data_IF_823475188156
#
_entry.id   IF_823475188156
#
_cell.length_a   1.000
_cell.length_b   1.000
_cell.length_c   1.000
_cell.angle_alpha   90.00
_cell.angle_beta   90.00
_cell.angle_gamma   90.00
#
_symmetry.space_group_name_H-M   'P 1'
#
loop_
_entity.id
_entity.type
_entity.pdbx_description
1 polymer ?
#
# COMPACT_ATOMS: atom_id res chain seq x y z
N UNK A 1 7.13 -9.60 -27.54
CA UNK A 1 5.42 -9.46 -27.01
C UNK A 1 4.33 -8.41 -28.34
N UNK A 2 3.72 -9.33 -28.79
CA UNK A 2 2.73 -8.86 -29.33
C UNK A 2 1.59 -8.24 -28.75
N UNK A 3 0.91 -7.14 -28.59
CA UNK A 3 -0.43 -6.56 -28.14
C UNK A 3 -1.37 -7.54 -28.78
N UNK A 4 -2.10 -7.67 -27.32
CA UNK A 4 -3.60 -9.07 -27.65
C UNK A 4 -4.35 -7.93 -28.87
N UNK A 5 -4.38 -8.61 -29.99
CA UNK A 5 -5.49 -7.85 -31.29
C UNK A 5 -6.76 -7.74 -30.57
N UNK A 6 -7.38 -8.24 -29.43
CA UNK A 6 -8.95 -8.44 -29.34
C UNK A 6 -9.29 -7.29 -28.58
N UNK A 7 -9.03 -6.03 -28.24
CA UNK A 7 -9.70 -5.68 -27.43
C UNK A 7 -10.64 -4.87 -27.67
N UNK A 8 -11.84 -5.22 -26.94
CA UNK A 8 -13.56 -4.94 -27.21
C UNK A 8 -13.46 -3.22 -27.10
N UNK A 9 -14.10 -2.73 -27.79
CA UNK A 9 -14.56 -1.30 -27.88
C UNK A 9 -15.65 -1.53 -26.91
N UNK A 10 -15.38 -0.37 -26.10
CA UNK A 10 -16.73 0.17 -24.90
C UNK A 10 -18.02 -0.18 -25.22
N UNK A 11 -18.16 0.50 -26.46
CA UNK A 11 -19.92 0.09 -26.81
C UNK A 11 -20.05 -1.39 -27.40
N UNK A 12 -18.88 -2.25 -27.81
CA UNK A 12 -19.33 -3.75 -27.40
C UNK A 12 -19.51 -4.59 -26.19
N UNK A 13 -18.63 -4.04 -25.41
CA UNK A 13 -18.64 -4.57 -24.09
C UNK A 13 -19.57 -4.32 -23.19
N UNK A 14 -20.39 -3.23 -23.50
CA UNK A 14 -22.27 -2.81 -23.07
C UNK A 14 -22.66 -3.49 -23.63
N UNK A 15 -22.74 -3.71 -24.77
CA UNK A 15 -23.93 -4.46 -25.10
C UNK A 15 -23.59 -5.75 -24.86
N UNK A 16 -22.90 -6.04 -24.90
CA UNK A 16 -22.29 -7.59 -24.22
C UNK A 16 -22.80 -7.64 -22.62
N UNK A 17 -22.06 -6.93 -21.75
CA UNK A 17 -23.28 -6.54 -20.18
C UNK A 17 -24.57 -6.75 -20.31
N UNK A 18 -24.71 -5.86 -21.02
CA UNK A 18 -26.50 -5.96 -20.99
C UNK A 18 -27.06 -6.88 -22.07
N UNK A 19 -26.82 -7.89 -22.59
CA UNK A 19 -26.93 -8.96 -22.82
C UNK A 19 -26.83 -9.98 -21.85
N UNK A 20 -26.26 -9.86 -21.32
CA UNK A 20 -25.90 -11.17 -19.95
C UNK A 20 -26.66 -11.00 -18.64
N UNK A 21 -27.22 -9.22 -18.28
CA UNK A 21 -28.06 -9.03 -17.59
C UNK A 21 -29.12 -9.66 -17.77
N UNK A 22 -29.63 -9.82 -19.30
CA UNK A 22 -30.85 -10.08 -19.52
C UNK A 22 -30.90 -11.31 -19.79
N UNK A 23 -30.31 -12.29 -20.74
CA UNK A 23 -30.64 -13.98 -21.40
C UNK A 23 -29.14 -14.33 -20.86
N UNK A 24 -28.26 -13.85 -19.87
CA UNK A 24 -27.13 -14.54 -19.89
C UNK A 24 -26.36 -14.96 -20.85
N UNK A 25 -24.77 -15.69 -20.24
CA UNK A 25 -23.26 -15.51 -21.32
C UNK A 25 -24.43 -17.34 -22.55
N UNK A 26 -23.27 -17.13 -24.01
CA UNK A 26 -23.95 -18.02 -24.38
C UNK A 26 -22.96 -19.63 -24.21
N UNK A 27 -23.31 -20.41 -24.63
CA UNK A 27 -23.16 -21.28 -24.39
C UNK A 27 -21.44 -21.21 -24.75
N UNK A 28 -21.02 -21.28 -26.20
CA UNK A 28 -20.29 -20.85 -26.38
C UNK A 28 -18.81 -19.68 -26.09
N UNK A 29 -19.62 -18.71 -25.34
CA UNK A 29 -18.96 -17.56 -24.53
C UNK A 29 -18.94 -18.15 -23.05
N UNK A 30 -19.47 -18.91 -22.39
CA UNK A 30 -19.09 -20.33 -21.11
C UNK A 30 -18.00 -20.83 -21.36
N UNK A 31 -17.82 -21.82 -22.46
CA UNK A 31 -17.10 -22.81 -22.80
C UNK A 31 -15.48 -21.74 -23.38
N UNK A 32 -15.96 -20.93 -23.88
CA UNK A 32 -14.86 -20.21 -24.33
C UNK A 32 -14.33 -19.18 -22.99
N UNK A 33 -14.97 -18.51 -22.00
CA UNK A 33 -14.31 -18.50 -21.14
C UNK A 33 -13.93 -19.00 -19.78
N UNK A 34 -14.35 -20.77 -19.54
CA UNK A 34 -13.54 -22.22 -19.17
C UNK A 34 -12.09 -22.58 -19.59
N UNK A 35 -12.25 -22.66 -20.90
CA UNK A 35 -11.39 -22.56 -21.88
C UNK A 35 -10.07 -21.73 -21.41
N UNK A 36 -10.27 -20.54 -21.45
CA UNK A 36 -9.39 -19.58 -21.53
C UNK A 36 -8.46 -19.06 -20.10
N UNK A 37 -9.54 -19.83 -18.66
CA UNK A 37 -9.47 -19.71 -17.95
C UNK A 37 -8.51 -20.82 -17.26
N UNK A 38 -8.86 -22.02 -18.03
CA UNK A 38 -7.89 -23.56 -17.92
C UNK A 38 -6.92 -23.09 -18.58
N UNK A 39 -6.60 -22.74 -19.89
CA UNK A 39 -5.31 -21.64 -20.38
C UNK A 39 -4.42 -21.28 -19.85
N UNK A 40 -5.20 -20.01 -19.19
CA UNK A 40 -4.15 -19.56 -17.85
C UNK A 40 -3.78 -20.15 -16.62
N UNK A 41 -4.44 -21.09 -16.12
CA UNK A 41 -4.16 -21.62 -14.60
C UNK A 41 -3.12 -22.46 -15.25
N UNK A 42 -2.95 -23.33 -16.43
CA UNK A 42 -2.05 -24.45 -17.37
C UNK A 42 -0.77 -23.90 -17.89
N UNK A 43 -1.00 -22.21 -18.00
CA UNK A 43 0.17 -21.15 -18.67
C UNK A 43 1.00 -21.26 -16.96
N UNK A 44 2.35 -21.54 -16.93
CA UNK A 44 3.17 -22.11 -15.60
C UNK A 44 3.70 -20.34 -15.58
N UNK A 45 4.17 -19.58 -16.76
CA UNK A 45 4.49 -17.66 -17.16
C UNK A 45 3.10 -17.01 -16.37
N UNK A 46 1.97 -17.32 -16.69
CA UNK A 46 1.08 -16.25 -15.84
C UNK A 46 0.88 -16.98 -15.00
N UNK A 47 0.85 -18.28 -14.03
CA UNK A 47 1.09 -18.54 -12.56
C UNK A 47 1.97 -17.81 -11.84
N UNK A 48 3.26 -17.66 -12.86
CA UNK A 48 4.44 -17.18 -12.03
C UNK A 48 3.94 -15.63 -11.82
N UNK A 49 3.76 -15.23 -12.63
CA UNK A 49 3.27 -13.74 -12.84
C UNK A 49 2.37 -12.95 -11.67
N UNK A 50 1.60 -14.52 -11.46
CA UNK A 50 0.67 -14.37 -10.15
C UNK A 50 0.73 -14.34 -9.13
N UNK A 51 1.94 -15.01 -8.66
CA UNK A 51 2.60 -15.66 -7.63
C UNK A 51 3.98 -14.09 -7.16
N UNK A 52 4.29 -13.92 -8.45
CA UNK A 52 5.43 -12.64 -8.06
C UNK A 52 4.60 -11.10 -7.47
N UNK A 53 3.62 -11.17 -8.16
CA UNK A 53 2.20 -10.22 -8.00
C UNK A 53 1.71 -10.28 -6.36
N UNK A 54 1.60 -11.38 -5.70
CA UNK A 54 1.23 -11.59 -4.45
C UNK A 54 2.43 -11.18 -3.52
N UNK A 55 3.66 -11.92 -3.89
CA UNK A 55 4.66 -11.51 -3.11
C UNK A 55 5.36 -9.97 -3.17
N UNK A 56 4.63 -9.23 -4.51
CA UNK A 56 4.92 -7.99 -4.10
C UNK A 56 4.44 -7.29 -3.25
N UNK A 57 2.95 -7.60 -3.28
CA UNK A 57 2.12 -6.77 -2.13
C UNK A 57 2.39 -7.44 -0.73
N UNK A 58 2.72 -8.66 -0.64
CA UNK A 58 3.55 -8.53 1.21
C UNK A 58 4.83 -7.92 1.55
N UNK A 59 5.04 -7.88 0.35
CA UNK A 59 6.72 -7.16 0.60
C UNK A 59 6.32 -5.13 0.58
N UNK A 60 5.46 -5.30 0.05
CA UNK A 60 5.05 -3.77 0.03
C UNK A 60 4.61 -3.68 1.50
N UNK A 61 3.64 -4.55 1.93
CA UNK A 61 2.89 -4.20 3.68
C UNK A 61 4.37 -3.97 4.90
N UNK A 62 5.28 -4.99 4.23
CA UNK A 62 6.20 -4.93 5.27
C UNK A 62 7.26 -3.67 5.11
N UNK A 63 7.25 -3.25 3.66
CA UNK A 63 7.79 -2.28 3.82
C UNK A 63 7.39 -0.49 4.46
N UNK A 64 5.70 -1.01 4.38
CA UNK A 64 4.97 0.19 5.06
C UNK A 64 5.17 -0.25 6.49
N UNK A 65 4.94 -1.20 6.93
CA UNK A 65 5.50 -1.53 8.46
C UNK A 65 6.66 -1.02 9.51
N UNK A 66 7.66 -1.52 8.22
CA UNK A 66 9.00 -0.72 8.51
C UNK A 66 8.88 0.76 8.15
N UNK A 67 8.49 1.35 7.83
CA UNK A 67 7.85 3.32 7.75
C UNK A 67 7.07 3.17 8.92
N UNK A 68 6.14 2.79 9.17
CA UNK A 68 5.23 3.08 10.69
C UNK A 68 6.37 2.86 11.66
N UNK A 69 7.26 1.61 11.88
CA UNK A 69 8.46 1.61 13.11
C UNK A 69 9.44 2.89 13.22
N UNK A 70 9.85 3.29 11.69
CA UNK A 70 11.00 4.17 12.14
C UNK A 70 10.56 5.68 11.93
N UNK A 71 9.34 5.95 11.94
CA UNK A 71 8.91 7.36 12.41
C UNK A 71 8.54 7.39 13.55
N UNK A 72 8.11 5.95 14.28
CA UNK A 72 7.59 6.40 16.12
C UNK A 72 8.75 6.89 16.37
N UNK A 73 10.01 6.95 16.51
CA UNK A 73 10.80 7.35 17.42
C UNK A 73 11.30 9.09 16.70
N UNK A 74 10.72 9.23 15.86
CA UNK A 74 10.89 11.04 15.52
C UNK A 74 9.16 11.32 16.02
N UNK A 75 8.15 11.10 16.20
CA UNK A 75 7.28 11.07 17.07
C UNK A 75 7.29 11.48 18.81
N UNK A 76 8.16 10.39 19.04
CA UNK A 76 8.39 10.11 19.85
C UNK A 76 9.09 11.63 20.64
N UNK A 77 9.92 12.58 19.89
CA UNK A 77 10.23 13.63 20.31
C UNK A 77 9.07 14.66 21.19
N UNK A 78 9.07 15.40 22.41
CA UNK A 78 8.67 15.90 23.01
C UNK A 78 7.68 17.36 22.58
N UNK A 79 8.08 17.59 21.64
CA UNK A 79 7.55 18.97 20.27
C UNK A 79 6.58 18.05 19.47
N UNK A 80 6.41 16.81 19.03
CA UNK A 80 5.45 16.06 17.80
C UNK A 80 4.54 15.24 18.79
N UNK A 81 4.67 14.89 20.39
CA UNK A 81 3.82 14.36 20.93
C UNK A 81 2.75 14.39 20.91
N UNK A 82 1.99 15.32 20.54
CA UNK A 82 0.67 15.69 20.54
C UNK A 82 0.18 14.84 19.07
N UNK A 83 1.01 14.63 17.89
CA UNK A 83 0.53 13.87 17.10
C UNK A 83 0.53 12.10 16.91
N UNK A 84 1.10 11.41 18.00
CA UNK A 84 1.68 10.62 18.14
C UNK A 84 -0.02 9.56 18.10
N UNK A 85 -1.36 9.97 18.82
CA UNK A 85 -2.23 9.21 18.81
C UNK A 85 -2.76 8.77 17.56
N UNK A 86 -2.85 10.53 16.65
CA UNK A 86 -3.44 10.01 15.09
C UNK A 86 -2.39 9.18 14.79
N UNK A 87 -0.86 9.11 14.49
CA UNK A 87 0.02 8.10 14.08
C UNK A 87 -0.60 6.76 14.25
N UNK A 88 -0.50 6.74 15.73
CA UNK A 88 -0.73 5.28 16.17
C UNK A 88 -1.73 4.48 15.61
N UNK A 89 -2.93 5.53 15.41
CA UNK A 89 -4.08 5.39 14.73
C UNK A 89 -4.55 4.83 13.25
N UNK A 90 -3.89 5.09 12.52
CA UNK A 90 -3.38 5.03 11.15
C UNK A 90 -2.59 3.75 10.90
N UNK A 91 -1.72 3.54 11.43
CA UNK A 91 -0.68 2.31 12.13
C UNK A 91 -1.77 0.80 12.37
N UNK A 92 -2.40 1.20 13.48
CA UNK A 92 -3.43 -0.02 13.80
C UNK A 92 -4.39 -0.53 12.92
N UNK A 93 -4.89 1.01 12.18
CA UNK A 93 -5.63 0.88 10.84
C UNK A 93 -5.28 -0.23 9.54
N UNK A 94 -4.13 0.29 9.67
CA UNK A 94 -3.27 -0.23 8.30
C UNK A 94 -2.82 -2.00 8.74
N UNK A 95 -2.47 -2.16 9.81
CA UNK A 95 -2.40 -3.44 10.39
C UNK A 95 -3.66 -4.68 10.09
N UNK A 96 -4.57 -3.50 10.35
CA UNK A 96 -6.11 -4.37 10.08
C UNK A 96 -6.83 -4.27 9.16
N UNK A 97 -6.31 -3.48 8.17
CA UNK A 97 -6.43 -3.99 6.91
C UNK A 97 -5.64 -4.78 6.07
N UNK A 98 -4.29 -5.05 6.42
CA UNK A 98 -3.75 -6.22 6.00
C UNK A 98 -3.88 -7.43 6.92
N UNK A 99 -4.10 -7.59 7.57
CA UNK A 99 -4.70 -8.93 8.41
C UNK A 99 -6.02 -9.23 7.67
N UNK A 100 -7.01 -8.24 7.36
CA UNK A 100 -7.91 -8.69 6.67
C UNK A 100 -8.05 -9.22 5.54
N UNK A 101 -7.04 -8.67 4.86
CA UNK A 101 -6.55 -9.03 3.60
C UNK A 101 -6.08 -10.78 3.51
N UNK A 102 -5.22 -10.78 4.82
CA UNK A 102 -4.92 -12.59 4.81
C UNK A 102 -6.06 -13.03 4.90
N UNK A 103 -6.65 -13.09 5.95
CA UNK A 103 -7.76 -13.75 6.70
C UNK A 103 -9.30 -14.19 5.27
N UNK A 104 -9.55 -12.41 4.46
CA UNK A 104 -9.70 -12.96 3.26
C UNK A 104 -9.35 -14.25 2.36
N UNK A 105 -8.03 -13.86 1.92
CA UNK A 105 -7.23 -14.59 1.09
C UNK A 105 -7.00 -16.27 1.40
N UNK A 106 -7.06 -16.45 3.07
CA UNK A 106 -6.98 -17.56 3.54
C UNK A 106 -8.98 -18.36 3.35
N UNK A 107 -9.19 -17.51 3.60
CA UNK A 107 -10.83 -18.23 3.58
C UNK A 107 -10.90 -18.77 2.14
N UNK A 108 -10.79 -17.47 0.67
CA UNK A 108 -10.85 -18.30 -0.27
C UNK A 108 -10.14 -19.51 -0.64
N UNK A 109 -8.92 -19.54 -0.06
CA UNK A 109 -8.54 -20.74 -0.11
C UNK A 109 -8.88 -22.01 0.60
N UNK A 110 -9.55 -21.83 1.85
CA UNK A 110 -10.02 -22.96 2.35
C UNK A 110 -11.49 -23.24 1.15
N UNK A 111 -12.21 -22.35 0.86
CA UNK A 111 -12.73 -22.47 -0.08
C UNK A 111 -13.16 -23.32 -1.23
N UNK A 112 -11.51 -23.11 -1.97
CA UNK A 112 -10.70 -23.26 -3.13
C UNK A 112 -10.54 -24.70 -2.89
N UNK A 113 -9.82 -25.48 -1.70
CA UNK A 113 -9.40 -26.53 -1.43
C UNK A 113 -10.69 -27.52 -1.10
N UNK A 114 -11.65 -26.89 -0.44
CA UNK A 114 -12.89 -27.82 -0.28
C UNK A 114 -13.66 -28.07 -1.94
N UNK A 115 -13.90 -26.97 -2.82
CA UNK A 115 -14.13 -27.66 -4.04
C UNK A 115 -13.00 -28.09 -4.85
N UNK A 116 -12.16 -28.29 -4.77
CA UNK A 116 -11.21 -29.21 -5.37
C UNK A 116 -11.46 -30.19 -4.82
N UNK A 117 -11.20 -30.58 -4.03
CA UNK A 117 -11.78 -32.21 -3.20
C UNK A 117 -13.17 -32.31 -4.07
N UNK A 118 -14.29 -32.05 -4.04
CA UNK A 118 -15.37 -32.22 -4.29
C UNK A 118 -15.71 -32.31 -6.25
N UNK A 119 -14.71 -31.51 -6.58
CA UNK A 119 -14.60 -31.63 -8.02
C UNK A 119 -14.06 -32.97 -8.41
N UNK A 120 -12.92 -33.39 -7.61
CA UNK A 120 -11.63 -34.23 -7.69
C UNK A 120 -13.23 -35.43 -7.65
N UNK A 121 -13.49 -35.63 -7.06
CA UNK A 121 -14.59 -37.01 -6.33
C UNK A 121 -15.88 -37.24 -7.03
N UNK A 122 -16.11 -35.93 -7.57
CA UNK A 122 -17.70 -36.11 -8.46
C UNK A 122 -17.67 -35.87 -10.01
N UNK A 123 -17.09 -34.93 -10.07
CA UNK A 123 -16.72 -34.68 -11.97
C UNK A 123 -16.25 -35.19 -12.62
N UNK A 124 -14.65 -35.86 -11.76
CA UNK A 124 -13.68 -36.44 -13.09
C UNK A 124 -14.85 -38.21 -12.74
N UNK A 125 -15.62 -38.08 -12.43
CA UNK A 125 -16.34 -40.12 -12.43
C UNK A 125 -17.55 -39.54 -12.83
N UNK A 126 -18.27 -38.46 -13.29
CA UNK A 126 -19.79 -38.37 -14.47
C UNK A 126 -19.73 -39.38 -15.77
N UNK A 127 -20.33 -40.39 -15.45
CA UNK A 127 -20.97 -41.52 -16.41
C UNK A 127 -22.14 -40.99 -17.09
N UNK A 128 -23.39 -40.28 -16.13
CA UNK A 128 -24.88 -40.56 -16.62
C UNK A 128 -25.49 -38.98 -16.11
N UNK A 129 -25.91 -38.60 -17.18
CA UNK A 129 -27.06 -37.49 -16.18
C UNK A 129 -27.63 -37.13 -15.24
N UNK A 130 -27.44 -38.10 -14.51
CA UNK A 130 -27.48 -37.87 -12.66
C UNK A 130 -26.16 -37.67 -12.55
N UNK A 131 -25.41 -37.98 -12.27
CA UNK A 131 -24.05 -37.80 -11.66
C UNK A 131 -23.94 -36.46 -12.07
N UNK A 132 -24.44 -35.89 -13.37
CA UNK A 132 -23.70 -34.63 -13.96
C UNK A 132 -24.71 -33.64 -13.01
N UNK A 133 -25.93 -33.97 -12.94
CA UNK A 133 -27.05 -33.11 -12.03
C UNK A 133 -26.87 -33.14 -10.32
N UNK A 134 -25.90 -34.07 -10.25
CA UNK A 134 -25.22 -34.37 -8.93
C UNK A 134 -24.38 -33.55 -8.11
N UNK A 135 -23.39 -33.89 -9.44
CA UNK A 135 -22.30 -32.90 -9.12
C UNK A 135 -22.28 -31.03 -9.36
N UNK A 136 -23.14 -30.98 -10.00
CA UNK A 136 -23.92 -29.37 -9.84
C UNK A 136 -24.12 -29.23 -8.76
N UNK A 137 -25.48 -29.70 -8.43
CA UNK A 137 -25.86 -29.39 -6.95
C UNK A 137 -25.20 -29.38 -6.12
N UNK A 138 -23.84 -30.25 -5.84
CA UNK A 138 -22.37 -30.14 -4.93
C UNK A 138 -22.04 -29.20 -5.33
N UNK A 139 -21.59 -28.57 -6.42
CA UNK A 139 -20.76 -27.57 -6.68
C UNK A 139 -21.45 -26.25 -6.36
N UNK A 140 -22.48 -26.18 -6.71
CA UNK A 140 -23.64 -25.22 -6.78
C UNK A 140 -23.15 -23.73 -5.05
N UNK A 141 -23.15 -24.66 -3.91
CA UNK A 141 -22.81 -24.05 -2.70
C UNK A 141 -21.45 -23.28 -2.36
N UNK A 142 -20.74 -23.28 -3.55
CA UNK A 142 -18.99 -23.24 -3.74
C UNK A 142 -19.30 -21.62 -4.31
N UNK A 143 -20.03 -21.70 -5.26
CA UNK A 143 -20.49 -20.27 -6.01
C UNK A 143 -21.20 -19.30 -5.19
N UNK A 144 -22.00 -19.73 -4.47
CA UNK A 144 -22.63 -19.00 -3.17
C UNK A 144 -21.96 -18.25 -2.34
N UNK A 145 -20.81 -19.25 -1.60
CA UNK A 145 -20.16 -18.84 -0.66
C UNK A 145 -19.11 -18.03 -1.38
N UNK A 146 -18.64 -17.72 -2.23
CA UNK A 146 -17.05 -17.20 -3.39
C UNK A 146 -18.11 -15.94 -3.32
N UNK A 147 -19.16 -15.74 -3.72
CA UNK A 147 -19.94 -14.36 -3.94
C UNK A 147 -20.20 -13.81 -2.42
N UNK A 148 -20.44 -14.54 -1.47
CA UNK A 148 -20.97 -13.69 0.06
C UNK A 148 -19.27 -13.71 0.26
N UNK A 149 -17.97 -14.27 -0.05
CA UNK A 149 -16.80 -13.83 0.68
C UNK A 149 -16.49 -12.52 0.16
N UNK A 150 -16.39 -12.06 -1.38
CA UNK A 150 -15.85 -11.81 -1.85
C UNK A 150 -16.56 -9.96 -1.70
N UNK A 151 -15.66 -9.45 -0.68
CA UNK A 151 -15.63 -8.06 -0.33
C UNK A 151 -14.28 -7.63 -0.93
N UNK A 152 -13.85 -7.54 -1.89
CA UNK A 152 -12.37 -7.48 -2.46
C UNK A 152 -12.39 -5.49 -2.62
N UNK A 153 -13.93 -4.96 -2.69
CA UNK A 153 -14.35 -3.42 -2.95
C UNK A 153 -14.12 -2.98 -1.93
N UNK A 154 -14.91 -3.90 -1.02
CA UNK A 154 -15.17 -3.10 0.41
C UNK A 154 -13.34 -2.70 1.09
N UNK A 155 -12.72 -3.75 0.88
CA UNK A 155 -11.17 -4.03 1.34
C UNK A 155 -9.84 -3.04 0.37
N UNK A 156 -10.67 -2.86 -0.58
CA UNK A 156 -10.18 -1.16 -1.81
C UNK A 156 -10.31 -0.50 -1.19
N UNK A 157 -12.04 0.22 -0.81
CA UNK A 157 -12.18 1.42 0.22
C UNK A 157 -11.18 1.35 0.96
N UNK A 158 -10.99 1.03 2.07
CA UNK A 158 -10.52 0.84 3.15
C UNK A 158 -8.72 1.14 3.02
N UNK A 159 -8.51 0.65 2.14
CA UNK A 159 -6.74 1.30 1.80
C UNK A 159 -6.45 2.47 0.94
N UNK A 160 -7.79 2.69 0.29
CA UNK A 160 -8.37 4.02 0.00
C UNK A 160 -8.06 5.24 0.65
N UNK A 161 -9.47 4.91 1.53
CA UNK A 161 -9.30 5.98 2.82
C UNK A 161 -8.03 6.06 3.65
N UNK A 162 -7.32 4.72 3.96
CA UNK A 162 -6.41 4.79 4.60
C UNK A 162 -5.24 5.82 4.13
N UNK A 163 -4.75 5.86 2.70
CA UNK A 163 -4.07 6.73 2.02
C UNK A 163 -4.74 7.66 2.10
N UNK A 164 -5.31 8.14 1.77
CA UNK A 164 -6.05 9.42 1.79
C UNK A 164 -5.82 9.92 3.48
N UNK A 165 -6.16 9.67 4.35
CA UNK A 165 -5.87 10.06 5.61
C UNK A 165 -4.75 9.77 5.62
N UNK A 166 -3.00 8.73 5.56
CA UNK A 166 -2.15 9.31 5.56
C UNK A 166 -1.69 10.35 4.84
N UNK A 167 -2.19 10.58 3.73
CA UNK A 167 -1.85 11.58 3.13
C UNK A 167 -2.17 13.46 3.56
N UNK A 168 -2.91 13.09 4.15
CA UNK A 168 -3.99 13.92 5.32
C UNK A 168 -2.77 14.29 6.77
N UNK A 169 -2.79 13.14 7.30
CA UNK A 169 -1.58 13.68 8.21
C UNK A 169 -0.25 13.77 7.94
N UNK A 170 0.15 13.82 6.46
CA UNK A 170 1.71 14.11 6.16
C UNK A 170 1.20 15.62 6.09
N UNK A 171 0.73 16.28 5.46
CA UNK A 171 0.13 18.05 5.77
C UNK A 171 0.18 18.40 6.63
N UNK A 172 -0.51 17.80 7.86
CA UNK A 172 -0.87 18.23 9.22
C UNK A 172 0.54 18.56 9.92
N UNK A 173 1.22 16.94 9.59
CA UNK A 173 2.57 17.35 10.29
C UNK A 173 3.64 17.87 9.65
N UNK A 174 3.58 17.97 8.28
CA UNK A 174 4.74 19.34 7.61
C UNK A 174 4.64 20.84 8.46
N UNK A 175 3.05 21.29 8.63
CA UNK A 175 2.56 22.58 9.36
C UNK A 175 2.79 22.30 10.61
N UNK A 176 2.46 21.51 11.36
CA UNK A 176 2.96 21.15 12.83
C UNK A 176 3.80 21.79 13.61
N UNK A 177 5.05 20.94 12.36
CA UNK A 177 6.30 20.71 12.85
C UNK A 177 7.14 22.17 12.19
N UNK A 178 6.76 22.71 11.37
CA UNK A 178 7.48 23.86 11.18
C UNK A 178 7.12 24.83 11.79
N UNK A 179 5.97 24.68 12.40
CA UNK A 179 5.98 25.83 13.81
C UNK A 179 6.54 25.77 15.00
N UNK A 180 5.97 24.42 15.10
CA UNK A 180 6.78 23.61 16.40
C UNK A 180 8.27 23.67 16.76
N UNK A 181 8.69 23.40 15.62
CA UNK A 181 10.02 23.02 15.92
C UNK A 181 11.27 23.67 14.82
N UNK A 182 10.71 23.53 13.72
CA UNK A 182 11.26 24.46 12.33
C UNK A 182 12.04 25.83 12.50
N UNK A 183 10.92 26.91 12.85
CA UNK A 183 10.66 28.06 13.24
C UNK A 183 11.18 27.96 14.80
N UNK A 184 11.25 27.55 15.63
CA UNK A 184 11.96 27.94 16.86
C UNK A 184 13.29 27.71 17.02
N UNK A 185 13.60 26.16 16.61
CA UNK A 185 15.43 26.11 15.98
C UNK A 185 15.65 26.77 15.39
N UNK A 186 15.17 27.40 14.88
CA UNK A 186 16.18 28.43 13.53
C UNK A 186 16.36 29.90 14.26
N UNK A 187 15.01 30.24 14.87
CA UNK A 187 15.23 30.82 15.94
C UNK A 187 16.86 31.06 17.29
N UNK A 188 16.49 30.04 17.62
CA UNK A 188 17.64 29.73 18.32
C UNK A 188 18.87 29.30 17.93
N UNK A 189 19.10 28.94 16.92
CA UNK A 189 20.80 29.08 16.11
C UNK A 189 20.77 30.24 16.44
N UNK A 190 20.25 30.85 15.34
CA UNK A 190 20.65 32.32 15.09
C UNK A 190 21.17 33.35 16.61
N UNK A 191 20.14 33.18 17.49
CA UNK A 191 20.72 33.67 18.61
C UNK A 191 22.13 32.55 19.46
N UNK A 192 22.05 31.72 19.00
CA UNK A 192 23.41 31.38 19.36
C UNK A 192 24.47 31.84 18.80
N UNK A 193 24.37 31.76 17.29
CA UNK A 193 25.74 32.27 16.49
C UNK A 193 25.59 33.72 17.17
N UNK A 194 25.11 35.01 16.92
CA UNK A 194 25.10 35.88 17.53
C UNK A 194 25.62 36.32 18.87
N UNK A 195 25.71 35.00 19.80
CA UNK A 195 26.12 35.02 21.52
C UNK A 195 27.43 34.88 21.17
N UNK A 196 27.77 33.53 20.08
CA UNK A 196 29.12 33.37 19.73
C UNK A 196 30.08 34.44 18.82
N UNK A 197 29.50 35.27 18.26
CA UNK A 197 30.18 36.43 17.78
C UNK A 197 30.43 37.33 18.63
N UNK A 198 29.35 37.56 19.70
CA UNK A 198 29.23 38.48 20.91
C UNK A 198 30.35 38.39 21.80
N UNK A 199 30.76 37.19 22.30
CA UNK A 199 31.97 36.52 22.88
C UNK A 199 32.85 36.37 21.93
N UNK A 200 33.23 36.15 21.02
CA UNK A 200 34.70 35.97 20.58
C UNK A 200 35.39 37.65 20.32
N UNK A 201 33.96 38.91 19.99
CA UNK A 201 34.64 39.92 19.54
C UNK A 201 34.97 40.42 20.86
N UNK A 202 34.37 39.97 22.13
CA UNK A 202 34.64 40.32 23.57
C UNK A 202 36.29 40.21 23.80
N UNK A 203 36.32 38.95 23.83
CA UNK A 203 37.69 38.24 24.48
C UNK A 203 38.74 38.43 22.66
N UNK A 204 38.54 39.16 21.78
CA UNK A 204 39.26 39.62 21.11
C UNK A 204 39.97 41.56 21.81
N UNK A 205 38.62 42.42 22.29
CA UNK A 205 39.13 42.90 22.70
C UNK A 205 40.03 42.72 24.16
N UNK A 206 39.43 41.90 25.24
CA UNK A 206 40.07 41.70 26.51
C UNK A 206 42.10 40.91 25.69
N UNK A 207 42.22 40.65 25.13
CA UNK A 207 43.04 39.32 24.08
C UNK A 207 43.90 40.00 23.70
N UNK A 208 43.79 41.77 23.81
CA UNK A 208 45.16 42.74 22.76
C UNK A 208 46.30 41.82 23.00
N UNK A 209 46.47 41.19 22.02
CA UNK A 209 48.19 40.73 21.40
C UNK A 209 48.20 39.78 21.37
N UNK A 210 47.27 38.37 21.65
CA UNK A 210 48.08 37.04 20.52
C UNK A 210 46.98 36.69 19.51
N UNK A 211 47.60 36.26 18.37
CA UNK A 211 46.76 35.91 16.94
C UNK A 211 46.43 34.65 17.45
N UNK A 212 44.96 34.34 17.81
CA UNK A 212 44.15 33.09 17.36
C UNK A 212 43.91 33.69 16.45
N UNK A 213 44.51 32.92 14.97
CA UNK A 213 43.13 33.73 13.54
C UNK A 213 42.92 31.73 13.49
N UNK A 214 41.83 31.15 14.44
CA UNK A 214 40.66 30.42 14.11
C UNK A 214 39.92 30.53 12.61
N UNK A 215 40.48 29.73 11.48
CA UNK A 215 40.54 29.78 10.01
C UNK A 215 38.37 29.71 10.18
N UNK A 216 37.76 31.21 10.03
CA UNK A 216 36.17 31.03 10.14
C UNK A 216 36.12 30.57 8.71
N UNK A 217 35.79 28.94 9.15
CA UNK A 217 34.77 28.08 8.07
C UNK A 217 33.16 29.03 8.99
N UNK A 218 32.53 29.69 8.23
CA UNK A 218 31.07 30.00 8.64
C UNK A 218 30.66 28.78 8.36
N UNK A 219 29.99 28.56 9.75
CA UNK A 219 28.86 27.55 10.17
C UNK A 219 27.81 27.68 9.03
N UNK A 220 28.33 26.61 7.78
CA UNK A 220 26.74 27.06 6.91
C UNK A 220 26.28 26.10 7.40
N UNK A 221 25.10 26.22 7.96
CA UNK A 221 24.01 25.55 7.94
C UNK A 221 24.27 24.49 6.73
N UNK A 222 24.39 23.23 6.81
CA UNK A 222 24.19 22.18 5.81
C UNK A 222 22.80 21.92 5.08
N UNK A 223 22.73 22.85 4.17
CA UNK A 223 21.82 22.27 3.31
C UNK A 223 20.68 21.08 3.23
N UNK A 224 21.81 20.00 3.86
CA UNK A 224 21.07 18.96 4.30
C UNK A 224 20.11 18.69 5.46
N UNK A 225 20.04 20.09 6.22
CA UNK A 225 18.79 19.80 7.00
C UNK A 225 17.80 20.25 6.67
N UNK A 226 17.68 21.35 5.28
CA UNK A 226 16.65 21.56 4.40
C UNK A 226 16.19 20.50 4.04
N UNK A 227 16.75 20.39 3.28
CA UNK A 227 17.38 19.03 2.13
C UNK A 227 16.47 17.89 2.58
N UNK A 228 16.96 17.27 4.37
CA UNK A 228 16.67 16.15 4.59
C UNK A 228 14.84 15.93 5.29
N UNK A 229 14.62 17.08 5.34
CA UNK A 229 13.21 17.75 5.62
C UNK A 229 11.45 17.63 4.75
N UNK A 230 12.59 17.93 3.20
CA UNK A 230 12.16 18.25 1.72
C UNK A 230 12.36 17.51 1.72
N UNK A 231 11.30 15.77 1.65
CA UNK A 231 10.36 14.93 0.78
C UNK A 231 11.17 13.96 1.00
N UNK A 232 11.55 12.87 2.41
CA UNK A 232 11.49 11.45 2.60
C UNK A 232 10.48 10.77 1.67
N UNK A 233 10.61 9.40 1.55
CA UNK A 233 10.14 8.72 0.44
C UNK A 233 8.74 8.55 -0.18
N UNK A 234 7.53 9.41 0.36
CA UNK A 234 6.36 9.45 -0.20
C UNK A 234 6.26 9.87 -1.52
N UNK A 235 7.23 10.68 -1.98
CA UNK A 235 7.44 10.90 -4.46
C UNK A 235 7.44 9.73 -4.44
N UNK A 236 7.82 8.38 -4.11
CA UNK A 236 8.03 7.17 -4.98
C UNK A 236 6.83 6.16 -5.11
N UNK A 237 5.82 6.11 -4.04
CA UNK A 237 4.92 5.00 -3.82
C UNK A 237 3.67 5.24 -4.73
N UNK A 238 4.00 4.84 -6.49
CA UNK A 238 2.95 4.41 -7.19
C UNK A 238 2.83 3.47 -7.02
N UNK A 239 1.49 3.50 -5.95
CA UNK A 239 0.19 2.58 -5.96
C UNK A 239 -0.94 2.45 -6.49
N UNK A 240 -0.83 1.98 -7.68
CA UNK A 240 -1.79 2.26 -8.75
C UNK A 240 -1.13 3.75 -9.72
#
# INVERSE_FOLDING_TARGET
MSQPDNILSIEECFSIIRRWQKDGPTEEERDGFVTKASDLLTDSDAVNEFLARVSEAANLAKAIESVFAQNEGLLLLWFLSPLVPEWDALWDRFRSCVRYSCDIALNTMSILQRFDAVYLAQVETIQTEQDRQNAIAALEPFIAELETTDISDELSRQFLDLKRDIEYFGQKYSVFSEKNAIIPLTSDIEALDAQITAAQNAIGVLGGGALLRVRNHPLRVPKVITDRIHLGPWAGCKIF
#
